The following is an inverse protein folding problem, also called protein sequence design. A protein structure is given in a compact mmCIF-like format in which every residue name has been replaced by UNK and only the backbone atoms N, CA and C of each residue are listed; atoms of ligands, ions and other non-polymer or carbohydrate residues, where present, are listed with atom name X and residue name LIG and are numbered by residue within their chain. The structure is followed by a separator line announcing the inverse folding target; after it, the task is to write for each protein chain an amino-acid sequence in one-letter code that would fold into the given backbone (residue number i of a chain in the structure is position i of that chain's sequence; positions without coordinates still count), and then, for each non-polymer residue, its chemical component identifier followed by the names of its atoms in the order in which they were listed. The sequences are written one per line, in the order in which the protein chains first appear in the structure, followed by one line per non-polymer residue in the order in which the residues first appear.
data_IF_886442922624
#
_entry.id   IF_886442922624
#
_cell.length_a   1.000
_cell.length_b   1.000
_cell.length_c   1.000
_cell.angle_alpha   90.00
_cell.angle_beta   90.00
_cell.angle_gamma   90.00
#
_symmetry.space_group_name_H-M   'P 1'
#
loop_
_entity.id
_entity.type
_entity.pdbx_description
1 polymer ?
#
# COMPACT_ATOMS: atom_id res chain seq x y z
N UNK A 1 7.99 11.64 -2.00
CA UNK A 1 6.47 10.86 -1.60
C UNK A 1 6.14 11.60 -0.28
N UNK A 2 5.25 11.95 -0.03
CA UNK A 2 4.55 11.94 1.43
C UNK A 2 3.72 11.34 1.76
N UNK A 3 4.44 10.96 3.33
CA UNK A 3 3.34 10.02 4.06
C UNK A 3 2.80 10.70 4.59
N UNK A 4 1.35 9.99 5.17
CA UNK A 4 0.53 10.67 5.99
C UNK A 4 1.27 10.67 7.77
N UNK A 5 1.83 11.48 8.60
CA UNK A 5 2.47 11.82 9.64
C UNK A 5 1.56 11.50 10.39
N UNK A 6 1.74 11.38 11.79
CA UNK A 6 0.92 11.85 13.25
C UNK A 6 0.87 12.88 13.56
N UNK A 7 -0.28 13.32 13.05
CA UNK A 7 -0.60 14.64 13.76
C UNK A 7 -0.06 15.07 15.45
N UNK A 8 0.11 16.29 15.82
CA UNK A 8 0.61 16.90 16.12
C UNK A 8 0.51 16.38 18.04
N UNK A 9 -0.91 15.98 17.97
CA UNK A 9 -1.39 15.01 19.11
C UNK A 9 -0.71 13.72 19.15
N UNK A 10 -0.07 12.85 18.40
CA UNK A 10 0.42 11.80 18.54
C UNK A 10 -0.29 11.36 17.93
N UNK A 11 -1.87 10.95 17.39
CA UNK A 11 -3.05 9.82 17.13
C UNK A 11 -2.86 10.29 15.51
N UNK A 12 -3.39 8.98 15.13
CA UNK A 12 -3.54 8.47 13.57
C UNK A 12 -4.95 8.62 13.39
N UNK A 13 -5.38 9.50 11.94
CA UNK A 13 -6.37 8.98 11.09
C UNK A 13 -7.49 8.26 11.89
N UNK A 14 -8.65 8.22 12.81
CA UNK A 14 -9.09 7.20 12.58
C UNK A 14 -10.14 6.71 11.53
N UNK A 15 -10.00 7.31 10.62
CA UNK A 15 -10.67 6.93 9.23
C UNK A 15 -10.25 6.24 8.35
N UNK A 16 -8.88 6.02 8.95
CA UNK A 16 -7.42 5.26 7.97
C UNK A 16 -7.05 3.93 8.82
N UNK A 17 -8.35 3.37 9.91
CA UNK A 17 -8.17 1.91 10.83
C UNK A 17 -9.29 1.23 9.97
N UNK A 18 -8.98 0.53 9.24
CA UNK A 18 -9.79 -0.63 8.59
C UNK A 18 -10.13 -1.37 9.49
N UNK A 19 -11.09 -2.96 9.50
CA UNK A 19 -11.26 -3.64 10.47
C UNK A 19 -11.03 -4.69 9.89
N UNK A 20 -10.52 -5.90 10.99
CA UNK A 20 -10.03 -7.35 10.25
C UNK A 20 -11.31 -8.03 9.37
N UNK A 21 -11.82 -7.88 9.54
CA UNK A 21 -13.58 -8.16 8.90
C UNK A 21 -13.41 -8.09 7.02
N UNK A 22 -12.89 -6.58 7.24
CA UNK A 22 -13.37 -5.89 5.88
C UNK A 22 -11.31 -6.33 4.96
N UNK A 23 -10.70 -7.13 5.73
CA UNK A 23 -9.54 -7.18 5.40
C UNK A 23 -9.95 -8.79 4.62
N UNK A 24 -10.03 -9.26 5.44
CA UNK A 24 -10.98 -10.66 5.66
C UNK A 24 -12.17 -11.49 4.56
N UNK A 25 -12.46 -10.98 3.75
CA UNK A 25 -13.74 -11.16 3.08
C UNK A 25 -14.02 -10.34 2.03
N UNK A 26 -13.91 -10.89 0.43
CA UNK A 26 -13.63 -12.64 0.33
C UNK A 26 -12.31 -12.63 0.18
N UNK A 27 -11.49 -13.79 0.81
CA UNK A 27 -10.12 -13.92 0.57
C UNK A 27 -9.88 -15.19 -0.11
N UNK A 28 -10.55 -15.70 -0.73
CA UNK A 28 -11.02 -17.25 -1.59
C UNK A 28 -10.24 -17.22 -2.97
N UNK A 29 -9.70 -16.56 -3.43
CA UNK A 29 -9.63 -15.81 -4.69
C UNK A 29 -8.34 -14.45 -5.15
N UNK A 30 -7.75 -15.10 -6.02
CA UNK A 30 -6.31 -14.21 -6.33
C UNK A 30 -6.80 -13.19 -6.73
N UNK A 31 -8.17 -12.91 -7.13
CA UNK A 31 -8.62 -11.28 -7.31
C UNK A 31 -9.03 -10.79 -6.28
N UNK A 32 -8.63 -11.13 -5.03
CA UNK A 32 -8.71 -10.20 -4.19
C UNK A 32 -7.58 -9.68 -3.43
N UNK A 33 -6.82 -10.23 -4.12
CA UNK A 33 -5.10 -9.80 -3.64
C UNK A 33 -4.68 -8.48 -3.89
N UNK A 34 -4.87 -7.30 -3.04
CA UNK A 34 -4.10 -6.34 -3.22
C UNK A 34 -5.07 -4.96 -3.28
N UNK A 35 -4.28 -3.52 -3.49
CA UNK A 35 -5.73 -2.59 -3.16
C UNK A 35 -6.50 -2.49 -4.05
N UNK A 36 -6.77 -3.09 -5.33
CA UNK A 36 -7.74 -3.06 -5.84
C UNK A 36 -8.24 -4.82 -6.28
N UNK A 37 -9.67 -5.09 -6.12
CA UNK A 37 -10.13 -6.60 -6.93
C UNK A 37 -10.55 -6.50 -8.27
N UNK A 38 -10.26 -7.54 -8.82
CA UNK A 38 -10.69 -7.97 -9.97
C UNK A 38 -11.47 -9.00 -9.77
N UNK A 39 -11.94 -10.06 -11.36
CA UNK A 39 -13.00 -10.83 -11.53
C UNK A 39 -12.60 -12.19 -10.60
N UNK A 40 -13.05 -12.78 -9.16
CA UNK A 40 -13.12 -14.14 -9.19
C UNK A 40 -13.27 -14.95 -10.22
N UNK A 41 -13.06 -16.17 -10.02
CA UNK A 41 -13.42 -17.46 -11.20
C UNK A 41 -12.91 -17.18 -12.25
N UNK A 42 -11.84 -16.39 -12.46
CA UNK A 42 -11.16 -16.30 -13.56
C UNK A 42 -10.28 -17.40 -14.09
N UNK A 43 -10.05 -17.52 -15.33
CA UNK A 43 -9.18 -18.38 -15.63
C UNK A 43 -7.46 -17.64 -16.35
N UNK A 44 -7.34 -16.16 -16.44
CA UNK A 44 -6.70 -15.22 -17.14
C UNK A 44 -6.45 -14.53 -15.81
N UNK A 45 -4.83 -14.16 -16.02
CA UNK A 45 -3.94 -13.00 -14.96
C UNK A 45 -4.44 -11.93 -14.78
N UNK A 46 -4.81 -11.62 -16.32
CA UNK A 46 -5.43 -9.86 -16.38
C UNK A 46 -6.92 -10.03 -16.07
N UNK A 47 -7.68 -11.11 -16.07
CA UNK A 47 -9.28 -11.03 -15.45
C UNK A 47 -9.35 -10.91 -14.17
N UNK A 48 -8.52 -11.82 -13.72
CA UNK A 48 -7.97 -11.96 -11.80
C UNK A 48 -7.60 -10.64 -11.29
N UNK A 49 -6.74 -9.86 -11.96
CA UNK A 49 -6.12 -8.72 -11.62
C UNK A 49 -6.73 -7.29 -12.20
N UNK A 50 -7.64 -7.38 -12.81
CA UNK A 50 -8.38 -6.73 -13.65
C UNK A 50 -8.37 -4.73 -13.08
N UNK A 51 -8.31 -4.93 -11.82
CA UNK A 51 -8.63 -3.68 -10.81
C UNK A 51 -10.11 -3.50 -11.16
N UNK A 52 -11.13 -3.86 -10.99
CA UNK A 52 -12.76 -3.44 -11.01
C UNK A 52 -13.51 -2.84 -10.06
N UNK A 53 -12.52 -3.45 -8.94
CA UNK A 53 -13.33 -2.89 -7.78
C UNK A 53 -12.76 -2.63 -6.60
N UNK A 54 -12.93 -1.57 -5.66
CA UNK A 54 -11.71 -0.90 -4.82
C UNK A 54 -12.14 -2.12 -3.60
N UNK A 55 -11.00 -1.80 -2.87
CA UNK A 55 -10.92 -2.77 -1.60
C UNK A 55 -11.18 -1.81 -0.23
N UNK A 56 -11.77 -2.31 0.57
CA UNK A 56 -12.31 -1.37 1.59
C UNK A 56 -10.49 -0.50 1.73
N UNK A 57 -9.65 -0.78 2.25
CA UNK A 57 -8.55 -0.07 2.18
C UNK A 57 -8.57 1.30 1.33
N UNK A 58 -8.73 0.70 0.02
CA UNK A 58 -9.07 2.14 -1.15
C UNK A 58 -10.21 2.83 -0.78
N UNK A 59 -10.88 2.45 -0.53
CA UNK A 59 -12.58 3.47 0.22
C UNK A 59 -11.87 4.38 1.02
N UNK A 60 -11.31 3.72 1.79
CA UNK A 60 -10.57 4.93 3.46
C UNK A 60 -9.66 5.84 2.86
N UNK A 61 -8.81 5.21 2.22
CA UNK A 61 -7.47 6.57 1.13
C UNK A 61 -8.40 7.20 0.61
N UNK A 62 -9.48 6.98 -0.27
CA UNK A 62 -10.13 7.74 -1.11
C UNK A 62 -10.65 9.00 -0.19
N UNK A 63 -11.19 8.56 1.28
CA UNK A 63 -12.26 9.15 1.64
C UNK A 63 -11.02 10.40 2.62
N UNK A 64 -9.38 9.80 2.92
CA UNK A 64 -8.79 10.80 3.91
C UNK A 64 -8.31 12.04 2.92
N UNK A 65 -8.07 11.39 1.61
CA UNK A 65 -7.67 12.33 0.19
C UNK A 65 -8.53 13.40 0.06
N UNK A 66 -9.81 12.92 0.00
CA UNK A 66 -10.53 13.97 -0.25
C UNK A 66 -11.14 14.67 0.99
N UNK A 67 -10.99 14.72 2.58
CA UNK A 67 -10.91 15.48 3.63
C UNK A 67 -9.81 16.38 3.33
N UNK A 68 -8.69 15.68 3.42
CA UNK A 68 -7.24 16.64 3.65
C UNK A 68 -6.55 17.60 2.64
N UNK A 69 -7.12 16.44 1.36
CA UNK A 69 -6.03 17.39 0.34
C UNK A 69 -7.16 18.56 -0.65
N UNK A 70 -8.20 17.63 -0.66
CA UNK A 70 -9.45 18.04 -1.91
C UNK A 70 -10.47 19.31 -1.28
N UNK A 71 -10.87 18.92 -0.11
CA UNK A 71 -11.62 19.88 0.74
C UNK A 71 -10.65 21.22 1.13
N UNK A 72 -9.38 21.28 0.97
CA UNK A 72 -8.58 22.04 1.61
C UNK A 72 -7.65 22.68 0.67
N UNK A 73 -7.87 22.59 -0.48
CA UNK A 73 -7.42 22.98 -1.56
C UNK A 73 -6.06 22.74 -2.33
N UNK A 74 -5.53 21.46 -1.70
CA UNK A 74 -4.25 21.24 -2.36
C UNK A 74 -4.34 20.22 -3.22
N UNK A 75 -5.08 19.49 -3.97
CA UNK A 75 -5.15 19.08 -4.99
C UNK A 75 -4.13 19.36 -6.22
N UNK A 76 -3.92 20.83 -5.92
CA UNK A 76 -2.81 21.13 -7.53
C UNK A 76 -1.88 21.15 -7.09
N UNK A 77 -1.13 20.98 -5.79
CA UNK A 77 0.58 20.68 -5.49
C UNK A 77 0.42 19.33 -5.83
N UNK A 78 -0.41 18.05 -5.33
CA UNK A 78 -0.20 16.59 -6.00
C UNK A 78 0.24 16.20 -7.16
N UNK A 79 0.71 15.29 -7.56
CA UNK A 79 1.48 14.83 -9.12
C UNK A 79 0.99 13.60 -9.09
N UNK A 80 0.69 13.19 -10.20
CA UNK A 80 -0.05 12.01 -10.64
C UNK A 80 1.02 11.10 -10.74
N UNK A 81 1.18 10.01 -10.32
CA UNK A 81 2.39 9.22 -10.11
C UNK A 81 1.96 7.75 -9.57
N UNK A 82 2.62 6.37 -10.03
CA UNK A 82 2.88 5.31 -10.27
C UNK A 82 2.56 5.05 -8.32
N UNK A 83 1.32 4.34 -8.49
CA UNK A 83 1.46 3.88 -6.88
C UNK A 83 1.58 2.00 -7.07
N UNK A 84 2.48 1.13 -7.05
CA UNK A 84 2.94 0.07 -7.44
C UNK A 84 1.88 -0.64 -6.51
N UNK A 85 1.37 -1.42 -6.62
CA UNK A 85 0.56 -3.01 -6.18
C UNK A 85 1.55 -3.83 -6.15
N UNK A 86 2.83 -3.98 -7.07
CA UNK A 86 3.01 -5.02 -7.62
C UNK A 86 3.09 -6.98 -6.99
N UNK A 87 1.62 -7.00 -8.03
CA UNK A 87 1.16 -8.49 -8.07
C UNK A 87 2.62 -9.10 -8.57
N UNK A 88 3.30 -8.91 -9.06
CA UNK A 88 4.23 -9.87 -9.86
C UNK A 88 4.72 -11.22 -9.49
N UNK A 89 4.39 -12.64 -10.10
CA UNK A 89 4.23 -13.45 -9.42
C UNK A 89 5.76 -14.47 -9.18
N UNK A 90 6.26 -14.56 -8.25
CA UNK A 90 7.10 -15.37 -8.03
C UNK A 90 6.98 -17.17 -8.10
N UNK A 91 5.95 -17.51 -7.51
CA UNK A 91 5.47 -18.65 -7.82
C UNK A 91 3.78 -18.96 -8.26
N UNK A 92 3.81 -20.14 -8.94
CA UNK A 92 2.06 -20.36 -9.39
C UNK A 92 1.86 -19.22 -10.07
N UNK A 93 0.12 -19.20 -10.37
CA UNK A 93 0.21 -18.65 -11.71
C UNK A 93 -0.58 -17.12 -11.11
N UNK A 94 -1.35 -16.67 -9.78
CA UNK A 94 -1.92 -14.96 -9.47
C UNK A 94 -3.50 -15.74 -10.22
N UNK A 95 -3.64 -16.88 -10.35
CA UNK A 95 -5.44 -17.35 -11.11
C UNK A 95 -6.46 -17.96 -10.28
N UNK A 96 -7.50 -17.12 -9.90
CA UNK A 96 -8.52 -18.17 -9.23
C UNK A 96 -7.86 -18.46 -7.70
N UNK A 97 -8.22 -19.45 -7.37
CA UNK A 97 -7.70 -20.33 -6.40
C UNK A 97 -6.11 -21.20 -6.35
N UNK A 98 -5.58 -20.72 -7.32
CA UNK A 98 -4.32 -21.30 -7.35
C UNK A 98 -3.73 -20.63 -6.39
N UNK A 99 -2.73 -22.03 -5.70
CA UNK A 99 -1.54 -21.12 -4.68
C UNK A 99 -0.85 -20.52 -5.39
N UNK A 100 -0.12 -18.95 -5.03
CA UNK A 100 0.62 -18.18 -5.92
C UNK A 100 1.57 -17.34 -5.03
N UNK A 101 2.91 -17.31 -4.70
CA UNK A 101 3.55 -16.64 -4.24
C UNK A 101 4.14 -15.48 -5.23
N UNK A 102 3.79 -14.41 -4.35
CA UNK A 102 4.11 -12.97 -5.29
C UNK A 102 5.49 -12.46 -4.68
N UNK A 103 6.22 -11.42 -5.74
CA UNK A 103 7.33 -11.50 -5.43
C UNK A 103 8.00 -10.35 -4.29
N UNK A 104 6.96 -9.12 -3.63
CA UNK A 104 7.33 -8.87 -2.52
C UNK A 104 7.39 -9.80 -1.34
N UNK A 105 6.94 -10.53 -1.38
CA UNK A 105 7.64 -11.95 0.16
C UNK A 105 8.60 -12.51 -0.19
N UNK A 106 8.61 -12.73 -1.75
CA UNK A 106 10.52 -13.19 -1.47
C UNK A 106 11.30 -12.21 -2.05
N UNK A 107 11.11 -10.61 -2.07
CA UNK A 107 12.28 -9.69 -1.37
C UNK A 107 12.05 -9.67 -0.18
N UNK A 108 11.13 -9.94 0.50
CA UNK A 108 11.43 -9.58 2.09
C UNK A 108 12.02 -10.93 2.70
N UNK A 109 12.10 -12.06 2.44
CA UNK A 109 12.45 -12.99 2.42
C UNK A 109 14.78 -12.78 2.39
N UNK A 110 14.75 -12.68 0.90
CA UNK A 110 15.93 -12.21 0.70
C UNK A 110 16.77 -10.85 0.67
N UNK A 111 15.78 -10.25 1.59
CA UNK A 111 16.12 -8.63 1.50
C UNK A 111 16.88 -7.58 0.36
N UNK A 112 15.95 -7.92 -0.49
CA UNK A 112 15.83 -7.70 -2.20
C UNK A 112 14.99 -6.22 -2.61
N UNK A 113 14.63 -5.23 -1.41
CA UNK A 113 14.10 -4.63 -2.07
C UNK A 113 14.14 -4.08 -3.88
N UNK A 114 12.71 -3.58 -3.92
CA UNK A 114 13.05 -2.58 -5.42
C UNK A 114 11.44 -1.91 -5.40
N UNK A 115 11.93 -0.62 -6.28
CA UNK A 115 10.67 0.38 -6.74
C UNK A 115 10.44 0.19 -7.97
N UNK A 116 10.78 -1.13 -8.91
CA UNK A 116 10.36 -1.12 -9.90
C UNK A 116 9.01 -1.75 -9.97
N UNK A 117 7.82 -1.36 -10.67
CA UNK A 117 6.56 -1.66 -11.07
C UNK A 117 6.65 -2.48 -12.49
N UNK A 118 6.90 -3.70 -12.48
CA UNK A 118 6.73 -4.57 -14.21
C UNK A 118 5.33 -5.08 -14.24
N UNK A 119 4.35 -5.22 -13.87
CA UNK A 119 2.82 -5.66 -14.39
C UNK A 119 2.60 -4.08 -14.65
N UNK A 120 1.81 -3.65 -15.98
CA UNK A 120 1.30 -2.64 -16.11
C UNK A 120 -0.27 -2.23 -15.43
N UNK A 121 -0.83 -2.98 -15.00
CA UNK A 121 -2.34 -2.95 -14.13
C UNK A 121 -1.96 -2.70 -13.06
N UNK A 122 -0.57 -2.85 -12.48
CA UNK A 122 -0.19 -2.75 -10.91
C UNK A 122 0.34 -1.33 -11.06
N UNK A 123 0.47 -0.60 -11.80
CA UNK A 123 0.53 0.98 -11.79
C UNK A 123 -0.02 1.95 -11.58
N UNK A 124 -0.98 1.85 -10.46
CA UNK A 124 -2.12 2.48 -9.97
C UNK A 124 -1.77 4.21 -10.56
N UNK A 125 -2.75 4.57 -11.18
CA UNK A 125 -2.74 6.33 -11.44
C UNK A 125 -3.53 6.81 -12.11
N UNK A 126 -3.78 7.80 -11.73
CA UNK A 126 -5.43 8.75 -11.94
C UNK A 126 -4.89 8.56 -13.70
N UNK A 127 -4.06 9.25 -14.50
CA UNK A 127 -4.14 8.94 -15.75
C UNK A 127 -3.10 7.38 -16.60
N UNK A 128 -4.28 7.56 -17.91
CA UNK A 128 -4.20 6.37 -18.75
C UNK A 128 -2.51 6.29 -19.15
N UNK A 129 -1.72 7.28 -19.17
CA UNK A 129 -0.68 7.14 -20.37
C UNK A 129 0.74 7.69 -19.54
N UNK A 130 0.51 6.91 -17.70
CA UNK A 130 1.54 7.07 -17.08
C UNK A 130 1.00 5.40 -16.51
N UNK A 131 0.22 4.86 -16.21
CA UNK A 131 -0.10 3.96 -15.80
C UNK A 131 -1.60 3.26 -15.98
N UNK A 132 -2.48 2.45 -15.17
CA UNK A 132 -3.36 2.33 -15.61
C UNK A 132 -4.64 2.58 -15.25
N UNK A 133 -4.67 3.86 -14.75
CA UNK A 133 -5.66 5.36 -15.03
C UNK A 133 -7.10 4.31 -14.35
N UNK A 134 -6.29 3.79 -12.99
CA UNK A 134 -7.99 3.49 -12.32
C UNK A 134 -7.21 3.88 -10.92
N UNK A 135 -7.19 4.93 -10.87
CA UNK A 135 -7.48 5.67 -9.74
C UNK A 135 -8.09 7.10 -9.76
N UNK A 136 -8.76 7.54 -8.86
CA UNK A 136 -10.09 8.25 -8.46
C UNK A 136 -9.39 9.73 -8.29
N UNK A 137 -8.43 9.00 -7.37
CA UNK A 137 -7.90 10.82 -6.31
C UNK A 137 -6.04 9.97 -6.28
N UNK A 138 -5.27 10.57 -6.53
CA UNK A 138 -3.91 10.72 -6.72
C UNK A 138 -3.31 10.37 -5.49
N UNK A 139 -3.43 9.21 -4.97
CA UNK A 139 -3.25 8.86 -3.81
C UNK A 139 -2.95 7.25 -3.86
N UNK A 140 -1.76 6.54 -3.12
CA UNK A 140 -1.77 5.17 -2.91
C UNK A 140 -1.44 5.03 -1.23
N UNK A 141 -0.86 3.55 -1.19
CA UNK A 141 -1.08 3.35 0.10
C UNK A 141 0.79 3.07 0.02
N UNK A 142 1.98 2.76 1.54
CA UNK A 142 3.16 2.72 1.38
C UNK A 142 3.23 1.23 1.15
N UNK A 143 4.39 0.82 0.54
CA UNK A 143 4.43 -0.54 -0.31
C UNK A 143 6.18 -1.32 1.10
N UNK A 144 5.80 -2.77 1.24
CA UNK A 144 6.83 -3.53 1.77
C UNK A 144 8.05 -2.67 1.41
N UNK A 145 8.40 -2.69 0.45
CA UNK A 145 9.60 -2.37 -0.55
C UNK A 145 10.49 -1.01 0.06
N UNK A 146 9.15 0.17 -0.09
CA UNK A 146 9.30 1.58 0.56
C UNK A 146 9.61 1.08 2.18
N UNK A 147 9.30 0.80 2.89
CA UNK A 147 9.10 0.35 4.67
C UNK A 147 10.90 -0.55 4.12
N UNK A 148 11.15 -1.23 3.48
CA UNK A 148 12.23 -2.34 3.42
C UNK A 148 13.49 -1.11 2.99
N UNK A 149 13.49 -0.07 2.34
CA UNK A 149 14.45 0.81 1.81
C UNK A 149 14.53 2.05 2.93
N UNK A 150 13.61 2.12 3.64
CA UNK A 150 13.67 3.08 5.31
C UNK A 150 14.53 1.99 6.12
N UNK A 151 14.52 0.88 6.36
CA UNK A 151 15.30 0.59 7.35
C UNK A 151 14.58 -0.59 7.96
N UNK A 152 13.15 -0.91 7.69
CA UNK A 152 12.64 -1.82 8.22
C UNK A 152 12.84 -3.57 7.77
N UNK A 153 12.90 -4.40 8.23
CA UNK A 153 12.83 -5.94 8.12
C UNK A 153 11.97 -6.59 8.56
N UNK A 154 12.12 -8.16 8.48
CA UNK A 154 11.14 -8.99 9.49
C UNK A 154 11.60 -9.26 10.93
N UNK A 155 12.49 -8.40 11.16
CA UNK A 155 12.92 -8.69 12.80
C UNK A 155 12.43 -7.05 13.05
N UNK A 156 12.06 -6.65 14.51
CA UNK A 156 11.91 -5.85 15.19
C UNK A 156 12.69 -4.95 15.31
N UNK A 157 12.37 -3.65 15.03
CA UNK A 157 13.37 -2.33 14.97
C UNK A 157 12.42 -1.13 15.07
N UNK A 158 12.91 0.04 15.89
CA UNK A 158 12.38 1.26 16.00
C UNK A 158 13.92 2.23 15.39
N UNK A 159 14.29 1.51 14.43
CA UNK A 159 16.04 2.76 13.96
C UNK A 159 15.34 2.62 12.07
N UNK A 160 14.61 3.01 11.59
CA UNK A 160 13.85 3.42 10.44
C UNK A 160 12.90 4.92 10.06
N UNK A 161 13.22 5.80 9.39
CA UNK A 161 12.49 7.07 9.56
C UNK A 161 10.84 6.85 9.26
N UNK A 162 10.73 5.63 9.38
CA UNK A 162 9.20 5.74 9.16
C UNK A 162 8.65 4.84 10.37
N UNK A 163 9.27 4.72 11.22
CA UNK A 163 9.01 3.53 12.01
C UNK A 163 7.60 4.45 12.91
N UNK A 164 7.75 5.93 13.17
CA UNK A 164 6.51 6.24 13.86
C UNK A 164 5.43 6.49 12.80
N UNK A 165 5.19 6.81 12.06
CA UNK A 165 4.37 6.36 11.30
C UNK A 165 3.67 5.33 10.89
N UNK A 166 4.61 4.24 10.56
CA UNK A 166 4.02 2.58 10.39
C UNK A 166 3.87 1.80 11.57
N UNK A 167 4.51 2.12 12.77
CA UNK A 167 4.00 1.75 14.09
C UNK A 167 3.01 1.98 15.41
N UNK A 168 2.24 1.21 15.47
CA UNK A 168 1.01 1.43 16.28
C UNK A 168 0.80 -0.01 17.34
N UNK A 169 1.50 0.73 18.77
CA UNK A 169 1.32 -1.14 19.33
C UNK A 169 0.03 -1.80 19.38
N UNK A 170 -1.00 -1.30 19.21
CA UNK A 170 -2.58 -1.76 19.88
C UNK A 170 -3.06 -2.00 17.98
N UNK A 171 -2.53 -1.71 16.97
CA UNK A 171 -2.66 -1.80 15.30
C UNK A 171 -2.05 -2.10 14.51
N UNK A 172 -1.30 -2.85 13.37
CA UNK A 172 -0.80 -3.16 12.49
C UNK A 172 -0.95 -2.03 11.41
N UNK A 173 0.21 -1.64 10.47
CA UNK A 173 -0.44 -0.50 8.97
C UNK A 173 -0.19 -1.97 8.42
N UNK A 174 -0.88 -1.82 7.26
CA UNK A 174 -1.30 -2.76 6.19
C UNK A 174 0.06 -2.00 5.19
N UNK A 175 0.36 -2.59 4.17
CA UNK A 175 1.28 -2.24 2.69
C UNK A 175 0.81 -2.78 1.70
N UNK A 176 1.08 -2.06 0.21
CA UNK A 176 0.38 -2.28 -0.84
C UNK A 176 0.87 -3.30 -1.26
N UNK A 177 2.06 -4.35 -0.48
CA UNK A 177 2.34 -5.20 -1.47
C UNK A 177 1.80 -6.63 -0.58
N UNK A 178 1.27 -7.23 -1.67
CA UNK A 178 0.89 -9.09 -1.59
C UNK A 178 2.03 -9.84 -1.58
N UNK A 179 1.82 -10.60 -0.43
CA UNK A 179 2.87 -11.71 -0.11
C UNK A 179 2.18 -12.62 -0.97
N UNK A 180 1.06 -13.33 -0.94
CA UNK A 180 0.71 -14.54 -1.40
C UNK A 180 -0.89 -15.14 -1.50
N UNK A 181 -1.48 -15.71 -2.02
CA UNK A 181 -2.45 -16.48 -1.87
C UNK A 181 -2.14 -18.05 -1.82
N UNK A 182 -2.54 -18.13 -0.22
CA UNK A 182 -1.92 -19.65 0.01
C UNK A 182 -3.39 -20.07 0.81
N UNK A 183 -3.49 -21.71 1.34
CA UNK A 183 -4.17 -22.22 1.95
C UNK A 183 -5.88 -21.86 1.90
N UNK A 184 -6.11 -21.05 0.55
CA UNK A 184 -7.45 -21.28 0.73
C UNK A 184 -7.54 -19.39 1.15
N UNK A 185 -6.80 -18.73 1.51
CA UNK A 185 -6.37 -16.80 1.84
C UNK A 185 -5.39 -15.83 1.17
N UNK A 186 -5.67 -14.70 1.10
CA UNK A 186 -4.74 -13.71 0.74
C UNK A 186 -4.06 -13.53 2.18
N UNK A 187 -2.48 -13.46 1.51
CA UNK A 187 -1.75 -13.29 2.89
C UNK A 187 -0.71 -12.12 2.22
N UNK A 188 -1.48 -10.73 2.90
CA UNK A 188 -0.53 -9.26 3.05
C UNK A 188 0.15 -9.28 3.59
N UNK A 189 1.32 -8.06 3.61
CA UNK A 189 2.38 -8.09 4.27
C UNK A 189 1.68 -6.44 4.98
N UNK A 190 2.12 -6.59 6.80
CA UNK A 190 1.52 -5.14 7.47
C UNK A 190 2.92 -4.84 8.29
N UNK A 191 3.32 -3.72 8.72
CA UNK A 191 4.24 -3.29 10.00
C UNK A 191 3.38 -3.58 11.20
N UNK A 192 4.11 -4.05 11.90
CA UNK A 192 3.50 -3.77 13.55
C UNK A 192 4.78 -4.24 14.80
N UNK A 193 5.17 -3.38 15.72
CA UNK A 193 6.26 -3.31 16.51
C UNK A 193 7.75 -3.37 15.33
N UNK A 194 7.37 -2.52 14.49
CA UNK A 194 8.83 -1.95 13.69
C UNK A 194 9.35 -3.01 12.79
N UNK A 195 8.57 -4.30 12.50
CA UNK A 195 9.34 -5.01 11.92
C UNK A 195 8.14 -5.40 10.86
N UNK A 196 7.99 -6.16 9.45
CA UNK A 196 7.55 -6.23 8.53
C UNK A 196 7.17 -7.70 8.71
N UNK A 197 5.47 -7.90 9.01
CA UNK A 197 4.94 -9.38 8.73
C UNK A 197 4.38 -9.84 7.86
N UNK A 198 4.63 -10.99 7.11
CA UNK A 198 4.37 -11.98 6.33
C UNK A 198 3.13 -12.88 6.45
N UNK A 199 2.71 -13.11 7.55
CA UNK A 199 1.83 -13.37 8.18
C UNK A 199 0.29 -13.44 8.18
N UNK A 200 -0.86 -13.90 7.61
CA UNK A 200 -2.42 -13.73 7.89
C UNK A 200 -2.67 -13.50 9.71
N UNK A 201 -1.94 -14.81 10.45
CA UNK A 201 -2.74 -14.59 11.96
C UNK A 201 -1.97 -12.94 12.43
N UNK A 202 -0.73 -13.09 12.22
CA UNK A 202 0.06 -11.55 13.05
C UNK A 202 -0.76 -10.38 12.59
N UNK A 203 -1.44 -10.28 10.78
CA UNK A 203 -2.22 -8.97 10.57
C UNK A 203 -3.34 -8.99 10.34
N UNK A 204 -4.13 -9.87 10.41
CA UNK A 204 -5.49 -10.40 10.58
C UNK A 204 -6.34 -10.22 11.92
N UNK A 205 -5.50 -10.30 13.05
CA UNK A 205 -5.67 -10.30 14.73
C UNK A 205 -6.27 -8.88 15.14
N UNK A 206 -5.64 -7.62 14.54
CA UNK A 206 -5.50 -6.63 14.49
C UNK A 206 -6.72 -5.50 13.57
N UNK A 207 -7.29 -4.33 13.50
CA UNK A 207 -7.54 -3.66 12.71
C UNK A 207 -6.21 -3.02 12.14
N UNK A 208 -6.59 -2.81 11.16
CA UNK A 208 -5.19 -2.16 10.46
C UNK A 208 -5.48 -0.56 9.90
N UNK A 209 -4.06 0.11 10.04
CA UNK A 209 -3.80 1.47 9.27
C UNK A 209 -3.50 1.30 7.85
N UNK A 210 -4.13 1.85 7.23
CA UNK A 210 -3.88 2.75 5.84
C UNK A 210 -2.86 3.73 6.00
N UNK A 211 -1.65 3.75 5.19
CA UNK A 211 -0.77 4.59 5.24
C UNK A 211 -0.81 5.29 4.12
N UNK A 212 -1.53 6.68 3.86
CA UNK A 212 -2.15 6.66 2.81
C UNK A 212 -0.29 7.69 2.03
N UNK A 213 -0.05 7.47 0.84
CA UNK A 213 1.11 8.13 0.30
C UNK A 213 0.27 9.39 -1.62
N UNK A 214 0.94 10.29 -1.32
CA UNK A 214 1.33 11.17 -2.06
C UNK A 214 2.19 11.65 -2.58
N UNK A 215 2.07 11.99 -3.90
CA UNK A 215 3.74 12.51 -4.80
C UNK A 215 3.34 14.23 -4.84
N UNK A 216 3.99 15.18 -4.56
CA UNK A 216 4.16 16.13 -4.86
C UNK A 216 4.95 16.49 -6.28
N UNK A 217 4.36 18.01 -6.78
CA UNK A 217 4.27 18.09 -7.84
C UNK A 217 5.69 18.70 -7.82
N UNK A 218 6.88 18.97 -8.65
CA UNK A 218 8.48 19.41 -8.45
C UNK A 218 8.41 20.61 -8.68
N UNK A 219 7.21 21.04 -9.24
CA UNK A 219 7.42 23.24 -9.46
C UNK A 219 6.24 22.96 -8.25
N UNK A 220 5.53 22.35 -7.38
CA UNK A 220 5.79 22.68 -6.00
C UNK A 220 6.19 23.12 -5.13
N UNK A 221 7.39 22.41 -5.50
CA UNK A 221 8.40 22.86 -4.19
C UNK A 221 9.25 23.92 -4.58
N UNK A 222 9.34 24.42 -3.73
CA UNK A 222 9.83 25.92 -3.73
C UNK A 222 11.31 26.01 -2.85
N UNK A 223 11.34 25.12 -1.79
CA UNK A 223 12.88 24.37 -1.18
C UNK A 223 12.83 23.20 -0.26
N UNK A 224 13.39 22.90 0.51
CA UNK A 224 13.81 21.67 0.85
C UNK A 224 14.26 20.47 0.49
N UNK A 225 14.77 19.56 1.16
CA UNK A 225 15.72 18.85 0.11
C UNK A 225 14.97 17.43 0.92
N UNK A 226 13.76 17.42 1.78
CA UNK A 226 12.67 16.18 2.07
C UNK A 226 13.40 15.36 3.05
N UNK A 227 14.44 15.92 3.76
CA UNK A 227 14.97 15.36 4.76
C UNK A 227 14.30 16.01 6.16
N UNK A 228 14.47 15.10 7.52
CA UNK A 228 13.79 15.60 8.35
C UNK A 228 14.35 16.78 8.99
N UNK A 229 15.15 17.02 8.80
CA UNK A 229 16.38 18.44 9.64
C UNK A 229 16.03 19.92 8.45
N UNK A 230 15.39 19.07 7.19
CA UNK A 230 15.42 20.05 5.91
C UNK A 230 14.12 19.65 4.79
N UNK A 231 12.86 19.62 5.49
CA UNK A 231 11.37 18.98 5.04
C UNK A 231 11.07 19.87 3.67
N UNK A 232 10.47 19.98 2.82
CA UNK A 232 10.35 20.35 1.40
C UNK A 232 9.11 21.07 2.13
N UNK A 233 8.99 22.36 1.33
CA UNK A 233 8.09 23.59 1.53
C UNK A 233 7.63 23.81 0.26
N UNK A 234 6.26 23.70 0.27
CA UNK A 234 5.51 24.20 -1.12
C UNK A 234 4.23 25.00 -1.03
N UNK A 235 3.80 25.99 -2.11
CA UNK A 235 3.87 27.33 -2.33
C UNK A 235 2.50 27.16 -3.65
#
# INVERSE_FOLDING_TARGET
MIYDSLPTEGRRDSTLLVNSSDFTAPMNDNAYVGYMYGTAGSSTYESTHSNSTNSPIKNAVDQWYDKNIVNTGYEDYVADAIYCNDRSVYEGTGIGTAETGYMPGNRLLSSTPTLKCVNKNDRFTKSTTLGNGKLTKKVGVVTSDEVMYAGATSSESNAYYLYEILNDSSNGSWTMSPIAFSNGGVYSSCVLNGAIYASPDICYFTSNYAVPVISIKGDAIISGTGTSNNPFKVE
#
